data_IF_311517610698
#
_entry.id   IF_311517610698
#
_cell.length_a   1.000
_cell.length_b   1.000
_cell.length_c   1.000
_cell.angle_alpha   90.00
_cell.angle_beta   90.00
_cell.angle_gamma   90.00
#
_symmetry.space_group_name_H-M   'P 1'
#
loop_
_entity.id
_entity.type
_entity.pdbx_description
1 polymer ?
#
# COMPACT_ATOMS: atom_id res chain seq x y z
N UNK A 1 -32.37 6.87 -2.99
CA UNK A 1 -32.20 6.14 -1.97
C UNK A 1 -33.29 6.95 -0.50
N UNK A 2 -32.94 8.61 -0.54
CA UNK A 2 -33.82 9.45 1.04
C UNK A 2 -35.33 8.84 0.76
N UNK A 3 -35.73 9.30 -0.63
CA UNK A 3 -37.56 9.09 -1.06
C UNK A 3 -38.07 7.43 -0.77
N UNK A 4 -36.81 6.62 -1.01
CA UNK A 4 -37.32 4.90 -0.10
C UNK A 4 -38.04 5.20 1.20
N UNK A 5 -36.68 5.15 2.13
CA UNK A 5 -36.48 5.56 3.39
C UNK A 5 -37.19 6.34 4.26
N UNK A 6 -37.85 7.25 3.37
CA UNK A 6 -38.74 7.94 3.60
C UNK A 6 -39.99 7.70 3.63
N UNK A 7 -40.86 6.58 2.33
CA UNK A 7 -41.56 6.13 2.64
C UNK A 7 -42.23 4.84 2.98
N UNK A 8 -41.08 4.30 3.91
CA UNK A 8 -41.25 3.20 4.54
C UNK A 8 -40.82 3.54 6.02
N UNK A 9 -39.99 4.32 6.62
CA UNK A 9 -39.54 4.64 8.15
C UNK A 9 -40.60 4.42 8.59
N UNK A 10 -41.66 4.96 8.40
CA UNK A 10 -42.63 5.87 9.79
C UNK A 10 -44.01 5.11 9.41
N UNK A 11 -44.24 3.65 8.46
CA UNK A 11 -45.41 2.93 7.85
C UNK A 11 -45.68 1.88 8.60
N UNK A 12 -46.37 1.25 9.77
CA UNK A 12 -46.22 0.21 10.05
C UNK A 12 -46.22 -1.10 9.58
N UNK A 13 -45.36 -1.67 9.70
CA UNK A 13 -44.76 -2.87 8.64
C UNK A 13 -46.63 -3.80 8.04
N UNK A 14 -47.41 -3.88 9.05
CA UNK A 14 -48.50 -4.33 8.28
C UNK A 14 -49.25 -3.74 7.10
N UNK A 15 -49.09 -2.53 6.93
CA UNK A 15 -49.63 -1.10 6.40
C UNK A 15 -49.13 -1.28 4.67
N UNK A 16 -47.85 -1.55 5.11
CA UNK A 16 -46.50 -2.06 3.71
C UNK A 16 -46.67 -3.15 2.45
N UNK A 17 -47.23 -2.61 1.29
CA UNK A 17 -47.59 -3.83 0.46
C UNK A 17 -45.72 -4.19 0.10
N UNK A 18 -45.45 -5.41 0.65
CA UNK A 18 -44.47 -6.18 0.08
C UNK A 18 -44.02 -5.80 -0.99
N UNK A 19 -44.49 -6.14 -2.54
CA UNK A 19 -44.31 -6.11 -3.97
C UNK A 19 -44.52 -4.29 -4.20
N UNK A 20 -45.25 -3.42 -4.07
CA UNK A 20 -44.58 -1.96 -4.27
C UNK A 20 -43.29 -2.04 -3.49
N UNK A 21 -42.57 -2.13 -2.78
CA UNK A 21 -41.51 -2.20 -1.66
C UNK A 21 -40.63 -2.93 -2.65
N UNK A 22 -41.01 -4.12 -3.41
CA UNK A 22 -39.79 -4.85 -4.09
C UNK A 22 -39.78 -4.01 -5.25
N UNK A 23 -40.46 -3.57 -5.88
CA UNK A 23 -40.71 -2.96 -7.34
C UNK A 23 -40.24 -1.60 -7.20
N UNK A 24 -40.32 -0.58 -6.14
CA UNK A 24 -39.31 0.45 -5.65
C UNK A 24 -37.22 0.38 -5.74
N UNK A 25 -37.74 -0.90 -4.87
CA UNK A 25 -36.23 -0.95 -4.84
C UNK A 25 -35.45 -1.74 -5.83
N UNK A 26 -36.15 -2.38 -6.60
CA UNK A 26 -35.25 -2.91 -8.10
C UNK A 26 -35.06 -1.99 -8.99
N UNK A 27 -36.20 -0.71 -9.55
CA UNK A 27 -36.33 0.60 -9.98
C UNK A 27 -35.14 1.66 -9.03
N UNK A 28 -35.33 1.50 -8.06
CA UNK A 28 -33.73 2.75 -7.60
C UNK A 28 -32.37 1.56 -7.70
N UNK A 29 -32.32 0.29 -7.54
CA UNK A 29 -31.24 -0.57 -8.14
C UNK A 29 -30.84 -0.24 -9.59
N UNK A 30 -31.93 -0.58 -10.30
CA UNK A 30 -31.58 0.20 -11.79
C UNK A 30 -31.37 1.52 -12.07
N UNK A 31 -31.90 2.66 -11.57
CA UNK A 31 -31.41 4.04 -11.36
C UNK A 31 -30.09 4.23 -10.96
N UNK A 32 -29.65 3.18 -10.14
CA UNK A 32 -28.38 3.86 -9.82
C UNK A 32 -27.49 2.50 -10.47
N UNK A 33 -27.38 1.96 -11.51
CA UNK A 33 -26.97 0.82 -12.27
C UNK A 33 -25.84 -0.15 -11.13
N UNK A 34 -27.10 -0.62 -10.26
CA UNK A 34 -26.66 -1.91 -9.74
C UNK A 34 -26.83 -2.93 -10.36
N UNK A 35 -26.09 -3.80 -10.17
CA UNK A 35 -26.41 -5.33 -10.97
C UNK A 35 -26.97 -6.20 -9.84
N UNK A 36 -28.14 -6.45 -9.93
CA UNK A 36 -28.87 -7.26 -9.05
C UNK A 36 -29.02 -9.00 -9.63
N UNK A 37 -28.06 -9.60 -8.52
CA UNK A 37 -28.02 -11.31 -8.61
C UNK A 37 -29.38 -11.68 -9.41
N UNK A 38 -29.21 -12.55 -10.05
CA UNK A 38 -30.43 -13.51 -10.46
C UNK A 38 -31.24 -14.28 -9.64
N UNK A 39 -30.79 -14.78 -8.54
CA UNK A 39 -31.49 -15.19 -7.60
C UNK A 39 -32.23 -14.28 -6.58
N UNK A 40 -31.78 -13.24 -6.17
CA UNK A 40 -32.83 -11.75 -5.54
C UNK A 40 -33.57 -11.65 -6.42
N UNK A 41 -33.55 -11.71 -7.99
CA UNK A 41 -34.65 -11.19 -9.25
C UNK A 41 -35.69 -12.40 -8.84
N UNK A 42 -35.43 -13.62 -8.87
CA UNK A 42 -36.09 -14.64 -8.50
C UNK A 42 -36.59 -14.72 -7.53
N UNK A 43 -36.32 -13.91 -6.27
CA UNK A 43 -37.46 -14.11 -4.79
C UNK A 43 -37.90 -12.43 -5.11
N UNK A 44 -37.80 -11.77 -5.51
CA UNK A 44 -38.25 -10.77 -5.53
C UNK A 44 -40.06 -11.03 -6.32
N UNK A 45 -39.43 -11.31 -7.43
CA UNK A 45 -40.73 -11.85 -8.61
C UNK A 45 -41.11 -13.09 -7.62
N UNK A 46 -41.31 -13.81 -7.37
CA UNK A 46 -42.11 -15.05 -6.34
C UNK A 46 -42.59 -14.42 -5.52
N UNK A 47 -42.04 -12.91 -4.37
CA UNK A 47 -42.94 -12.50 -3.49
C UNK A 47 -43.88 -11.87 -4.19
N UNK A 48 -43.63 -10.96 -5.25
CA UNK A 48 -44.87 -10.27 -6.42
C UNK A 48 -45.74 -10.94 -6.87
N UNK A 49 -45.29 -12.42 -6.92
CA UNK A 49 -46.86 -13.16 -7.63
C UNK A 49 -47.08 -13.56 -6.72
N UNK A 50 -46.51 -14.41 -5.19
CA UNK A 50 -47.34 -14.62 -4.12
C UNK A 50 -48.30 -13.54 -4.02
N UNK A 51 -48.13 -12.19 -3.78
CA UNK A 51 -49.08 -11.01 -3.17
C UNK A 51 -49.73 -10.87 -4.12
N UNK A 52 -49.55 -11.06 -5.85
CA UNK A 52 -50.99 -11.01 -6.38
C UNK A 52 -52.02 -12.17 -6.48
N UNK A 53 -51.44 -13.05 -6.08
CA UNK A 53 -52.23 -14.56 -5.60
C UNK A 53 -52.87 -14.34 -4.85
N UNK A 54 -52.49 -13.69 -3.55
CA UNK A 54 -52.65 -13.67 -2.17
C UNK A 54 -54.11 -12.27 -1.83
N UNK A 55 -53.28 -11.39 -2.92
CA UNK A 55 -54.17 -10.20 -2.85
C UNK A 55 -56.25 -10.21 -3.36
N UNK A 56 -56.12 -11.29 -4.20
CA UNK A 56 -57.34 -11.39 -4.73
C UNK A 56 -58.27 -12.21 -3.55
N UNK A 57 -57.24 -13.54 -3.29
CA UNK A 57 -58.31 -14.36 -2.03
C UNK A 57 -58.14 -13.93 -0.62
N UNK A 58 -57.26 -13.13 -0.14
CA UNK A 58 -57.27 -12.46 1.60
C UNK A 58 -56.79 -11.07 1.01
N UNK A 59 -57.72 -9.91 0.46
CA UNK A 59 -57.16 -8.39 0.64
C UNK A 59 -57.07 -7.68 1.71
N UNK A 60 -57.26 -8.44 3.05
CA UNK A 60 -56.97 -7.88 4.37
C UNK A 60 -55.96 -8.45 4.96
N UNK A 61 -55.49 -9.22 4.53
CA UNK A 61 -54.23 -9.74 4.48
C UNK A 61 -53.05 -9.16 4.69
N UNK A 62 -51.96 -8.68 5.33
CA UNK A 62 -50.57 -8.19 5.48
C UNK A 62 -49.75 -9.65 5.02
N UNK A 63 -49.07 -9.75 4.11
CA UNK A 63 -47.88 -10.59 3.80
C UNK A 63 -46.79 -10.03 4.75
N UNK A 64 -46.71 -9.40 4.97
CA UNK A 64 -45.55 -8.54 6.02
C UNK A 64 -45.66 -9.38 7.71
N UNK A 65 -47.28 -9.56 8.05
CA UNK A 65 -47.58 -9.88 9.08
C UNK A 65 -47.55 -11.18 9.21
N UNK A 66 -47.72 -12.04 8.17
CA UNK A 66 -47.43 -13.69 7.96
C UNK A 66 -45.97 -13.99 8.20
N UNK A 67 -44.72 -12.85 7.57
CA UNK A 67 -43.10 -13.15 7.81
C UNK A 67 -42.46 -13.24 8.82
N UNK A 68 -43.51 -11.91 9.58
CA UNK A 68 -43.03 -11.52 11.29
C UNK A 68 -42.49 -12.39 11.65
N UNK A 69 -42.85 -13.78 12.48
CA UNK A 69 -42.65 -14.92 13.19
C UNK A 69 -41.62 -15.20 12.43
N UNK A 70 -41.65 -15.78 11.23
CA UNK A 70 -40.34 -16.03 10.54
C UNK A 70 -38.75 -15.36 10.85
N UNK A 71 -39.03 -13.64 10.51
CA UNK A 71 -38.33 -12.82 10.57
C UNK A 71 -37.22 -12.76 12.18
N UNK A 72 -38.67 -12.78 13.39
CA UNK A 72 -38.29 -12.94 14.75
C UNK A 72 -37.33 -14.41 14.89
N UNK A 73 -37.58 -15.62 14.68
CA UNK A 73 -37.22 -16.27 14.58
C UNK A 73 -35.62 -16.97 13.94
N UNK A 74 -35.31 -16.18 13.10
CA UNK A 74 -33.77 -15.90 12.27
C UNK A 74 -33.37 -15.29 12.44
N UNK A 75 -33.75 -13.79 13.26
CA UNK A 75 -32.93 -13.39 13.95
C UNK A 75 -32.54 -13.87 15.55
N UNK A 76 -33.63 -14.39 15.93
CA UNK A 76 -33.29 -15.17 17.15
C UNK A 76 -32.48 -16.25 16.91
N UNK A 77 -31.89 -17.07 16.27
CA UNK A 77 -30.81 -17.92 15.47
C UNK A 77 -30.00 -17.32 15.41
N UNK A 78 -30.15 -16.56 14.66
CA UNK A 78 -28.41 -15.86 13.82
C UNK A 78 -27.94 -15.15 15.40
N UNK A 79 -28.52 -14.54 16.11
CA UNK A 79 -27.96 -14.29 17.36
C UNK A 79 -28.21 -14.72 18.81
N UNK A 80 -28.02 -16.22 18.33
CA UNK A 80 -28.11 -17.30 19.14
C UNK A 80 -26.37 -17.33 19.61
N UNK A 81 -26.28 -17.06 21.44
CA UNK A 81 -25.29 -17.50 21.91
C UNK A 81 -24.29 -18.48 21.57
N UNK A 82 -25.24 -19.80 21.40
CA UNK A 82 -24.63 -20.83 21.00
C UNK A 82 -24.01 -20.81 19.84
N UNK A 83 -24.58 -20.59 19.03
CA UNK A 83 -24.28 -20.74 17.52
C UNK A 83 -23.08 -19.88 17.62
N UNK A 84 -23.03 -18.57 17.74
CA UNK A 84 -21.48 -17.56 17.72
C UNK A 84 -20.70 -18.21 18.63
N UNK A 85 -21.02 -18.44 19.58
CA UNK A 85 -19.59 -19.49 20.40
C UNK A 85 -19.00 -20.67 19.34
N UNK A 86 -20.24 -21.48 18.67
CA UNK A 86 -19.91 -22.63 17.55
C UNK A 86 -18.69 -21.99 17.09
N UNK A 87 -19.92 -20.89 16.11
CA UNK A 87 -18.54 -20.84 14.85
C UNK A 87 -17.38 -19.71 15.20
N UNK A 88 -17.28 -19.26 16.45
CA UNK A 88 -15.84 -18.56 17.20
C UNK A 88 -15.04 -20.10 17.25
N UNK A 89 -15.27 -20.93 17.91
CA UNK A 89 -15.03 -22.39 18.43
C UNK A 89 -14.60 -22.87 16.68
N UNK A 90 -15.39 -22.91 15.68
CA UNK A 90 -14.52 -23.87 14.53
C UNK A 90 -13.77 -22.71 14.06
N UNK A 91 -13.60 -21.18 14.33
CA UNK A 91 -13.04 -20.60 13.62
C UNK A 91 -11.51 -20.68 14.72
N UNK A 92 -11.47 -20.86 15.58
CA UNK A 92 -10.12 -20.94 16.41
C UNK A 92 -9.46 -22.38 16.60
N UNK A 93 -10.42 -23.54 16.07
CA UNK A 93 -10.07 -24.76 15.62
C UNK A 93 -9.01 -24.70 14.29
N UNK A 94 -9.89 -24.15 12.97
CA UNK A 94 -9.19 -24.03 12.19
C UNK A 94 -7.73 -23.03 12.16
N UNK A 95 -7.87 -22.33 12.97
CA UNK A 95 -6.00 -21.65 13.79
C UNK A 95 -5.10 -22.53 14.27
N UNK A 96 -6.21 -23.47 15.12
CA UNK A 96 -5.39 -24.54 15.74
C UNK A 96 -4.54 -25.55 15.37
N UNK A 97 -4.97 -25.63 13.72
CA UNK A 97 -3.84 -26.55 12.91
C UNK A 97 -2.67 -25.71 12.37
N UNK A 98 -2.37 -24.18 12.35
CA UNK A 98 -2.09 -23.36 12.11
C UNK A 98 -0.19 -23.36 13.41
N UNK A 99 -0.87 -23.43 14.47
CA UNK A 99 -0.18 -23.95 16.19
C UNK A 99 0.60 -25.45 15.73
N UNK A 100 -0.14 -26.52 15.25
CA UNK A 100 0.42 -27.84 15.20
C UNK A 100 1.34 -27.39 14.14
N UNK A 101 1.67 -27.18 13.10
CA UNK A 101 2.64 -26.59 12.02
C UNK A 101 4.37 -25.51 12.55
N UNK A 102 3.81 -25.25 13.71
CA UNK A 102 4.40 -24.08 14.16
C UNK A 102 5.72 -24.71 14.34
N UNK A 103 5.77 -25.79 15.32
CA UNK A 103 6.87 -26.58 15.35
C UNK A 103 7.73 -26.74 14.93
N UNK A 104 6.99 -27.18 13.64
CA UNK A 104 8.11 -27.93 12.98
C UNK A 104 9.10 -26.34 11.66
N UNK A 105 7.94 -25.59 11.78
CA UNK A 105 9.13 -24.38 11.03
C UNK A 105 9.87 -23.62 12.17
N UNK A 106 9.85 -23.36 13.31
CA UNK A 106 10.77 -23.02 14.45
C UNK A 106 12.18 -24.43 14.17
N UNK A 107 11.81 -25.35 14.37
CA UNK A 107 13.09 -26.90 14.29
C UNK A 107 13.80 -26.40 12.89
N UNK A 108 12.91 -26.15 11.56
CA UNK A 108 13.52 -25.72 10.23
C UNK A 108 14.58 -24.54 10.06
N UNK A 109 14.06 -23.39 11.00
CA UNK A 109 14.47 -22.35 11.18
C UNK A 109 15.90 -22.52 11.99
N UNK A 110 15.99 -23.11 13.01
CA UNK A 110 17.17 -23.95 14.29
C UNK A 110 18.16 -24.42 13.38
N UNK A 111 17.44 -25.26 12.93
CA UNK A 111 18.49 -25.97 11.93
C UNK A 111 19.07 -25.21 10.81
N UNK A 112 18.87 -24.64 10.02
CA UNK A 112 19.30 -23.66 9.21
C UNK A 112 20.19 -22.17 9.54
N UNK A 113 20.13 -22.02 10.78
CA UNK A 113 21.01 -21.01 11.30
C UNK A 113 21.78 -21.60 11.88
N UNK A 114 21.38 -23.09 12.52
CA UNK A 114 22.94 -23.82 13.05
C UNK A 114 23.86 -24.55 12.07
N UNK A 115 23.19 -24.58 10.89
CA UNK A 115 24.07 -25.23 9.50
C UNK A 115 24.94 -23.81 8.80
N UNK A 116 24.65 -22.27 9.20
CA UNK A 116 24.99 -21.12 8.86
C UNK A 116 24.75 -20.68 7.48
N UNK A 117 23.83 -22.04 6.64
CA UNK A 117 23.28 -21.93 5.45
C UNK A 117 22.05 -20.94 5.56
N UNK A 118 21.99 -19.82 5.81
CA UNK A 118 21.16 -18.80 5.48
C UNK A 118 21.50 -18.41 4.08
N UNK A 119 21.28 -18.68 3.14
CA UNK A 119 21.22 -17.73 1.89
C UNK A 119 20.04 -17.02 2.19
N UNK A 120 20.44 -15.75 2.94
CA UNK A 120 19.90 -14.62 3.15
C UNK A 120 19.72 -13.85 1.46
N UNK A 121 19.17 -14.41 0.24
CA UNK A 121 18.87 -13.85 -0.65
C UNK A 121 17.20 -12.47 -0.08
N UNK A 122 18.00 -11.73 0.80
CA UNK A 122 16.91 -10.65 0.92
C UNK A 122 17.51 -9.71 -0.15
N UNK A 123 16.75 -9.78 -1.23
CA UNK A 123 16.45 -9.19 -2.55
C UNK A 123 15.77 -7.97 -1.96
N UNK A 124 16.05 -6.97 -1.11
CA UNK A 124 15.45 -5.67 -0.90
C UNK A 124 15.50 -5.04 -2.17
N UNK A 125 14.93 -4.65 -3.19
CA UNK A 125 14.93 -4.00 -4.41
C UNK A 125 15.18 -2.56 -4.04
N UNK A 126 14.37 -1.90 -3.63
CA UNK A 126 14.77 -0.66 -2.60
C UNK A 126 16.31 -0.17 -1.77
N UNK A 127 17.06 -1.42 -1.42
CA UNK A 127 18.31 -1.30 -0.77
C UNK A 127 19.14 -0.82 -1.68
N UNK A 128 19.28 -1.11 -2.99
CA UNK A 128 20.18 -1.51 -4.04
C UNK A 128 20.40 0.17 -4.83
N UNK A 129 18.80 0.53 -4.75
CA UNK A 129 18.74 1.82 -4.91
C UNK A 129 19.04 2.72 -3.78
N UNK A 130 19.12 2.42 -2.73
CA UNK A 130 19.86 3.39 -1.63
C UNK A 130 20.97 3.63 -1.66
N UNK A 131 21.79 2.24 -2.00
CA UNK A 131 23.21 2.55 -2.35
C UNK A 131 23.72 3.79 -3.18
N UNK A 132 22.90 3.28 -4.49
CA UNK A 132 23.02 3.99 -5.79
C UNK A 132 22.97 5.81 -5.37
N UNK A 133 21.94 5.91 -4.26
CA UNK A 133 21.87 7.16 -4.15
C UNK A 133 22.33 7.81 -3.34
N UNK A 134 23.25 6.99 -2.44
CA UNK A 134 24.38 7.51 -1.62
C UNK A 134 25.76 7.43 -2.41
N UNK A 135 26.02 6.74 -3.22
CA UNK A 135 27.24 6.98 -4.21
C UNK A 135 26.83 8.30 -5.05
N UNK A 136 26.03 8.28 -5.67
CA UNK A 136 25.76 9.80 -6.34
C UNK A 136 26.23 11.05 -5.22
N UNK A 137 25.66 10.98 -4.00
CA UNK A 137 26.15 11.71 -3.07
C UNK A 137 27.51 12.31 -2.52
N UNK A 138 28.15 10.74 -2.67
CA UNK A 138 29.10 10.72 -2.24
C UNK A 138 30.51 11.29 -3.41
N UNK A 139 30.10 11.19 -4.69
CA UNK A 139 30.55 11.31 -5.95
C UNK A 139 30.60 12.66 -5.87
N UNK A 140 29.32 13.68 -5.62
CA UNK A 140 29.23 14.61 -5.74
C UNK A 140 29.90 15.65 -4.85
N UNK A 141 30.28 15.35 -3.37
CA UNK A 141 30.79 15.74 -2.71
C UNK A 141 32.50 15.51 -2.46
N UNK A 142 32.73 14.69 -3.00
CA UNK A 142 34.12 14.45 -3.76
C UNK A 142 34.78 15.57 -4.52
N UNK A 143 33.53 15.71 -5.25
CA UNK A 143 33.77 16.67 -6.35
C UNK A 143 33.94 18.31 -5.90
N UNK A 144 33.04 18.60 -4.88
CA UNK A 144 33.11 19.92 -4.29
C UNK A 144 34.16 20.11 -3.53
N UNK A 145 35.16 18.96 -2.67
CA UNK A 145 35.48 19.09 -1.92
C UNK A 145 37.20 19.12 -2.99
N UNK A 146 37.57 18.74 -3.78
CA UNK A 146 38.51 19.19 -5.18
C UNK A 146 38.49 20.05 -5.70
N UNK A 147 37.30 20.50 -5.95
CA UNK A 147 36.91 21.89 -6.49
C UNK A 147 37.20 22.83 -5.41
N UNK A 148 36.88 22.82 -3.93
CA UNK A 148 37.10 23.87 -3.16
C UNK A 148 39.10 23.85 -2.70
N UNK A 149 39.61 22.51 -2.82
CA UNK A 149 41.13 22.41 -2.54
C UNK A 149 41.87 23.39 -3.97
N UNK A 150 41.44 22.74 -4.81
CA UNK A 150 42.26 23.54 -5.99
C UNK A 150 41.49 25.09 -5.86
N UNK A 151 40.20 25.75 -5.48
CA UNK A 151 39.84 26.88 -5.54
C UNK A 151 41.00 27.50 -4.29
N UNK A 152 40.87 27.24 -3.49
CA UNK A 152 42.12 27.40 -2.30
C UNK A 152 43.50 27.80 -2.79
N UNK A 153 44.36 26.62 -3.39
CA UNK A 153 45.42 26.80 -4.51
C UNK A 153 45.55 27.70 -5.28
N UNK A 154 44.69 27.86 -5.77
CA UNK A 154 44.69 29.17 -7.20
C UNK A 154 44.76 30.84 -6.08
N UNK A 155 43.88 30.76 -5.12
CA UNK A 155 43.63 32.06 -4.26
C UNK A 155 45.28 31.84 -3.73
N UNK A 156 45.93 31.34 -3.10
CA UNK A 156 47.21 30.75 -2.34
C UNK A 156 48.42 31.55 -3.33
N UNK A 157 47.92 30.84 -4.80
CA UNK A 157 48.74 31.08 -5.70
C UNK A 157 48.49 32.93 -6.06
N UNK A 158 47.69 33.36 -6.67
CA UNK A 158 47.31 34.53 -7.00
C UNK A 158 47.22 35.60 -6.02
N UNK A 159 47.34 35.37 -4.85
CA UNK A 159 47.73 36.50 -3.75
C UNK A 159 49.60 36.22 -3.53
N UNK A 160 50.31 35.10 -3.34
CA UNK A 160 51.14 35.09 -3.47
C UNK A 160 52.14 35.33 -4.66
N UNK A 161 51.66 35.47 -4.90
CA UNK A 161 52.53 35.87 -6.69
C UNK A 161 52.26 37.78 -6.89
N UNK A 162 50.86 38.27 -6.17
CA UNK A 162 50.49 39.64 -6.30
C UNK A 162 51.26 40.48 -4.69
N UNK A 163 51.49 39.17 -4.16
CA UNK A 163 52.37 40.23 -2.79
C UNK A 163 54.12 39.98 -2.89
N UNK A 164 54.98 38.91 -3.63
CA UNK A 164 55.74 39.19 -3.93
C UNK A 164 56.95 40.24 -4.76
N UNK A 165 56.31 41.35 -4.52
CA UNK A 165 57.19 42.40 -4.99
C UNK A 165 58.72 42.03 -4.62
N UNK A 166 59.19 41.42 -4.06
CA UNK A 166 60.96 41.29 -4.11
C UNK A 166 61.94 40.23 -4.87
N UNK A 167 62.73 40.43 -5.42
CA UNK A 167 63.42 39.05 -5.95
C UNK A 167 64.21 38.58 -5.16
N UNK A 168 63.82 37.35 -5.00
CA UNK A 168 64.76 35.87 -4.59
C UNK A 168 64.15 35.76 -5.48
N UNK A 169 65.75 34.73 -5.66
CA UNK A 169 65.82 33.54 -6.58
C UNK A 169 65.45 32.04 -6.24
N UNK A 170 64.35 32.20 -5.83
CA UNK A 170 63.38 31.27 -5.04
C UNK A 170 62.05 31.65 -5.87
N UNK A 171 61.27 32.30 -6.50
CA UNK A 171 60.88 32.99 -7.40
C UNK A 171 61.40 32.63 -9.07
N UNK A 172 62.13 32.19 -9.51
CA UNK A 172 63.05 31.56 -10.78
C UNK A 172 62.94 30.25 -10.91
N UNK A 173 62.22 29.17 -9.72
CA UNK A 173 61.81 28.27 -9.87
C UNK A 173 60.64 27.92 -10.37
N UNK A 174 60.33 26.69 -11.13
CA UNK A 174 58.78 27.02 -12.10
C UNK A 174 57.32 26.17 -10.89
N UNK A 175 57.59 26.64 -9.34
CA UNK A 175 56.88 26.49 -8.92
C UNK A 175 55.29 26.45 -9.31
N UNK A 176 54.82 27.65 -10.03
CA UNK A 176 53.75 28.15 -10.26
C UNK A 176 53.52 26.83 -11.32
N UNK A 177 54.30 26.42 -12.86
CA UNK A 177 54.11 25.72 -13.72
C UNK A 177 53.81 24.36 -13.02
N UNK A 178 54.84 23.81 -11.89
CA UNK A 178 54.69 22.73 -11.42
C UNK A 178 53.51 22.51 -10.45
N UNK A 179 52.40 23.59 -9.95
CA UNK A 179 51.09 23.35 -9.42
C UNK A 179 50.39 23.54 -10.35
N UNK A 180 50.20 24.19 -11.64
CA UNK A 180 49.54 24.00 -12.60
C UNK A 180 49.25 22.79 -13.29
N UNK A 181 50.78 21.95 -13.65
CA UNK A 181 50.64 21.54 -14.37
C UNK A 181 50.11 19.51 -12.84
N UNK A 182 50.35 19.96 -11.89
CA UNK A 182 49.78 18.67 -10.68
C UNK A 182 48.16 19.47 -10.65
N UNK A 183 48.00 20.07 -10.82
CA UNK A 183 46.45 20.55 -10.26
C UNK A 183 45.83 20.38 -12.06
N UNK A 184 46.50 20.29 -12.98
CA UNK A 184 46.11 19.81 -14.48
C UNK A 184 45.44 18.07 -14.57
N UNK A 185 47.00 17.68 -14.30
CA UNK A 185 46.44 16.00 -13.70
C UNK A 185 45.51 15.80 -12.99
N UNK A 186 45.59 16.41 -11.82
CA UNK A 186 44.39 15.83 -10.86
C UNK A 186 43.08 15.95 -11.45
N UNK A 187 42.83 17.62 -12.22
CA UNK A 187 41.69 16.93 -12.76
C UNK A 187 41.49 16.55 -14.00
N UNK A 188 42.41 16.26 -14.58
CA UNK A 188 42.02 15.42 -16.09
C UNK A 188 41.94 13.68 -15.17
N UNK A 189 42.15 13.47 -14.06
CA UNK A 189 42.31 12.32 -13.41
C UNK A 189 41.07 12.87 -12.67
N UNK A 190 40.10 13.48 -12.23
CA UNK A 190 39.21 13.50 -12.02
C UNK A 190 37.81 13.38 -12.81
N UNK A 191 38.20 13.83 -13.87
CA UNK A 191 37.39 13.85 -14.98
C UNK A 191 37.34 12.20 -15.56
N UNK A 192 38.40 11.51 -15.11
CA UNK A 192 38.65 10.24 -15.82
C UNK A 192 37.68 8.91 -14.80
N UNK A 193 37.78 9.48 -13.32
CA UNK A 193 37.24 9.03 -12.28
C UNK A 193 35.64 9.16 -12.21
N UNK A 194 34.92 10.23 -12.80
CA UNK A 194 33.55 10.09 -12.85
C UNK A 194 33.30 9.50 -14.08
N UNK A 195 33.57 9.61 -15.47
CA UNK A 195 33.53 8.88 -16.22
C UNK A 195 33.31 7.40 -15.81
N UNK A 196 34.59 6.60 -14.89
CA UNK A 196 34.83 5.82 -14.74
C UNK A 196 34.17 5.13 -13.65
N UNK A 197 33.90 5.91 -13.08
CA UNK A 197 32.40 5.63 -11.94
C UNK A 197 30.88 5.57 -12.42
N UNK A 198 30.76 6.38 -13.55
CA UNK A 198 29.89 6.27 -14.38
C UNK A 198 29.21 4.96 -15.15
N UNK A 199 28.95 3.99 -14.34
CA UNK A 199 28.59 2.89 -14.94
C UNK A 199 26.92 3.57 -15.02
N UNK A 200 26.74 3.98 -16.48
CA UNK A 200 25.41 3.46 -16.98
C UNK A 200 25.33 2.34 -17.30
#
# INVERSE_FOLDING_TARGET
MDKFIIKYYDTPLSEVSLGEAITDLFSIANDHEIEIPSDLTLVGKTLLTLEGVVEPLAPKLSIMDAAEPFGKELIKERYHPKKIAEDLFEQFNDYGDVLHDMPEIVQELSTMVRKRKIPIQISVPEADSFFSKLDRVSNRLSFSIVLLAFSLIMVGLIIGSALGRQSSLLWELPAIEIGFVIAMLMFAWLIYSIFRSGRF
#
